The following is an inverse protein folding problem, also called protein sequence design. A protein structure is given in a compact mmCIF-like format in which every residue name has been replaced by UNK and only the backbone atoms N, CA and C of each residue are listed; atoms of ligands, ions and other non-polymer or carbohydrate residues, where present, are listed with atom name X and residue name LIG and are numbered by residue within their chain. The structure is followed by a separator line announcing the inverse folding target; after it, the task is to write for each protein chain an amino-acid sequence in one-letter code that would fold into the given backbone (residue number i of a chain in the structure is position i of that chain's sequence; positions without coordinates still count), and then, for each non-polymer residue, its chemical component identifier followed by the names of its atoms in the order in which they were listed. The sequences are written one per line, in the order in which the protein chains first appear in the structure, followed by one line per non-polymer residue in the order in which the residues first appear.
data_IF_683448585399
#
_entry.id   IF_683448585399
#
_cell.length_a   1.000
_cell.length_b   1.000
_cell.length_c   1.000
_cell.angle_alpha   90.00
_cell.angle_beta   90.00
_cell.angle_gamma   90.00
#
_symmetry.space_group_name_H-M   'P 1'
#
loop_
_entity.id
_entity.type
_entity.pdbx_description
1 polymer ?
#
# COMPACT_ATOMS: atom_id res chain seq x y z
N UNK A 1 -12.77 -15.31 -9.62
CA UNK A 1 -11.81 -16.14 -10.36
C UNK A 1 -12.67 -15.61 -11.70
N UNK A 2 -12.33 -13.98 -12.27
CA UNK A 2 -12.95 -13.95 -13.54
C UNK A 2 -11.46 -13.56 -14.41
N UNK A 3 -11.89 -14.17 -15.36
CA UNK A 3 -10.74 -13.32 -16.89
C UNK A 3 -9.79 -14.41 -16.63
N UNK A 4 -9.79 -15.63 -17.44
CA UNK A 4 -8.08 -15.84 -17.99
C UNK A 4 -7.22 -15.12 -18.62
N UNK A 5 -6.40 -14.23 -18.61
CA UNK A 5 -5.68 -13.44 -19.61
C UNK A 5 -5.48 -14.19 -20.92
N UNK A 6 -5.87 -15.49 -21.30
CA UNK A 6 -5.27 -15.65 -22.89
C UNK A 6 -6.73 -15.99 -23.31
N UNK A 7 -7.11 -15.37 -24.46
CA UNK A 7 -8.69 -15.62 -25.04
C UNK A 7 -7.81 -15.45 -26.25
N UNK A 8 -7.00 -16.49 -27.52
CA UNK A 8 -6.64 -17.07 -28.26
C UNK A 8 -5.40 -16.00 -29.19
N UNK A 9 -6.05 -14.66 -29.11
CA UNK A 9 -5.70 -13.64 -30.31
C UNK A 9 -5.12 -12.23 -29.01
N UNK A 10 -5.56 -12.11 -28.10
CA UNK A 10 -5.46 -10.77 -27.11
C UNK A 10 -4.37 -11.09 -26.11
N UNK A 11 -3.06 -10.76 -25.57
CA UNK A 11 -2.48 -10.82 -24.80
C UNK A 11 -2.91 -9.07 -23.79
N UNK A 12 -3.16 -9.54 -22.55
CA UNK A 12 -3.43 -8.59 -21.84
C UNK A 12 -2.55 -8.54 -20.56
N UNK A 13 -1.74 -7.51 -20.84
CA UNK A 13 -0.38 -7.63 -19.54
C UNK A 13 -0.93 -6.64 -18.44
N UNK A 14 -0.81 -7.74 -17.21
CA UNK A 14 -1.80 -7.57 -16.64
C UNK A 14 -0.47 -7.50 -15.07
N UNK A 15 0.69 -7.31 -15.16
CA UNK A 15 1.73 -7.09 -14.11
C UNK A 15 2.49 -5.67 -14.90
N UNK A 16 2.58 -5.25 -13.81
CA UNK A 16 4.09 -3.96 -13.66
C UNK A 16 5.21 -4.27 -13.38
N UNK A 17 6.44 -3.83 -13.87
CA UNK A 17 7.40 -3.90 -13.42
C UNK A 17 7.89 -2.30 -12.51
N UNK A 18 8.12 -2.27 -11.66
CA UNK A 18 9.06 -1.55 -10.85
C UNK A 18 10.61 -1.49 -11.04
N UNK A 19 11.18 -0.92 -11.25
CA UNK A 19 12.62 -0.45 -11.46
C UNK A 19 13.05 0.10 -10.03
N UNK A 20 14.08 -0.17 -9.48
CA UNK A 20 14.78 0.39 -8.27
C UNK A 20 16.21 1.09 -8.84
N UNK A 21 16.20 2.15 -8.82
CA UNK A 21 17.42 2.89 -9.62
C UNK A 21 17.83 4.03 -8.15
N UNK A 22 19.34 3.89 -8.54
CA UNK A 22 20.07 4.81 -7.38
C UNK A 22 20.20 5.96 -8.08
N UNK A 23 20.62 7.15 -7.98
CA UNK A 23 21.58 7.91 -8.38
C UNK A 23 22.52 8.08 -7.62
N UNK A 24 24.07 7.98 -7.96
CA UNK A 24 25.27 8.24 -7.54
C UNK A 24 25.58 9.25 -6.52
N UNK A 25 25.95 9.53 -5.53
CA UNK A 25 26.42 10.65 -4.81
C UNK A 25 27.72 10.57 -4.32
N UNK A 26 28.68 11.47 -5.20
CA UNK A 26 30.08 11.28 -4.68
C UNK A 26 30.75 9.64 -4.44
N UNK A 27 31.27 9.08 -3.66
CA UNK A 27 31.94 8.02 -3.34
C UNK A 27 30.89 6.77 -3.13
N UNK A 28 29.72 7.26 -2.57
CA UNK A 28 28.52 6.28 -2.92
C UNK A 28 27.74 6.30 -4.29
N UNK A 29 27.83 5.01 -4.41
CA UNK A 29 27.77 4.58 -5.95
C UNK A 29 26.53 3.46 -5.60
N UNK A 30 26.44 2.72 -4.50
CA UNK A 30 25.15 1.88 -4.76
C UNK A 30 23.87 2.53 -4.07
N UNK A 31 23.54 3.29 -3.11
CA UNK A 31 23.00 3.67 -2.05
C UNK A 31 23.04 3.16 -1.07
N UNK A 32 22.46 3.57 -0.16
CA UNK A 32 21.64 2.60 1.54
C UNK A 32 20.95 1.57 1.04
N UNK A 33 21.51 0.22 1.60
CA UNK A 33 20.45 -0.37 2.04
C UNK A 33 19.45 -0.62 3.06
N UNK A 34 18.27 -1.30 2.14
CA UNK A 34 16.73 -0.68 3.03
C UNK A 34 16.50 -1.39 4.06
N UNK A 35 16.42 -0.93 5.43
CA UNK A 35 16.06 -1.74 6.23
C UNK A 35 15.03 -3.28 6.07
N UNK A 36 15.95 -4.39 7.04
CA UNK A 36 15.35 -5.52 6.49
C UNK A 36 13.44 -6.01 6.68
N UNK A 37 12.97 -4.67 7.65
CA UNK A 37 11.43 -4.99 7.34
C UNK A 37 10.71 -4.79 6.49
N UNK A 38 11.47 -3.79 6.04
CA UNK A 38 10.99 -3.51 4.21
C UNK A 38 10.90 -4.78 3.14
N UNK A 39 11.57 -6.21 3.00
CA UNK A 39 11.86 -7.25 2.34
C UNK A 39 10.51 -7.78 2.76
N UNK A 40 9.92 -7.97 3.89
CA UNK A 40 8.99 -8.54 4.07
C UNK A 40 7.93 -9.06 2.91
N UNK A 41 7.91 -8.44 2.07
CA UNK A 41 6.96 -8.02 1.02
C UNK A 41 6.97 -8.92 -0.20
N UNK A 42 8.50 -9.32 -0.64
CA UNK A 42 8.85 -10.24 -1.81
C UNK A 42 8.90 -9.50 -2.57
N UNK A 43 9.26 -9.78 -3.94
CA UNK A 43 9.81 -9.19 -5.20
C UNK A 43 8.58 -9.29 -6.08
N UNK A 44 7.08 -9.83 -5.10
CA UNK A 44 5.61 -10.23 -6.28
C UNK A 44 4.36 -9.43 -5.45
N UNK A 45 4.19 -7.88 -5.95
CA UNK A 45 2.77 -8.27 -5.45
C UNK A 45 1.62 -7.97 -6.05
N UNK A 46 0.74 -8.57 -5.19
CA UNK A 46 -0.83 -8.71 -6.08
C UNK A 46 -1.26 -7.57 -5.53
N UNK A 47 -2.13 -6.73 -6.26
CA UNK A 47 -3.41 -6.00 -6.03
C UNK A 47 -4.66 -6.07 -7.04
N UNK A 48 -5.50 -6.35 -6.35
CA UNK A 48 -6.71 -5.92 -6.81
C UNK A 48 -6.82 -4.13 -7.59
N UNK A 49 -7.14 -4.13 -9.07
CA UNK A 49 -7.34 -2.94 -9.58
C UNK A 49 -8.31 -2.22 -8.53
N UNK A 50 -7.98 -0.60 -9.02
CA UNK A 50 -8.61 0.30 -8.63
C UNK A 50 -9.85 0.46 -9.12
N UNK A 51 -11.29 0.70 -8.32
CA UNK A 51 -12.19 0.68 -9.36
C UNK A 51 -13.21 2.33 -8.51
N UNK A 52 -12.78 3.19 -7.90
CA UNK A 52 -13.41 4.15 -7.57
C UNK A 52 -12.67 5.32 -8.12
N UNK A 53 -12.33 5.29 -9.19
CA UNK A 53 -11.51 6.61 -9.72
C UNK A 53 -12.32 6.65 -11.04
N UNK A 54 -12.39 7.83 -11.18
CA UNK A 54 -12.75 8.45 -13.10
C UNK A 54 -11.70 8.35 -14.01
N UNK A 55 -10.43 8.21 -13.45
CA UNK A 55 -9.27 8.03 -14.37
C UNK A 55 -9.70 6.64 -14.91
N UNK A 56 -9.40 6.72 -16.48
CA UNK A 56 -9.47 5.45 -16.83
C UNK A 56 -8.45 4.55 -16.50
N UNK A 57 -7.35 4.71 -15.86
CA UNK A 57 -6.31 3.87 -15.33
C UNK A 57 -5.35 3.94 -14.01
N UNK A 58 -6.02 4.43 -12.71
CA UNK A 58 -5.42 4.13 -11.78
C UNK A 58 -4.86 2.52 -11.40
N UNK A 59 -3.64 3.03 -11.03
CA UNK A 59 -2.89 1.99 -9.87
C UNK A 59 -3.65 2.27 -8.33
N UNK A 60 -3.90 0.87 -7.79
CA UNK A 60 -4.17 1.26 -6.42
C UNK A 60 -3.09 1.95 -5.43
N UNK A 61 -3.70 2.59 -4.22
CA UNK A 61 -2.61 3.04 -3.11
C UNK A 61 -2.00 2.41 -2.84
N UNK A 62 -1.79 1.00 -2.23
CA UNK A 62 -1.15 0.11 -1.93
C UNK A 62 0.47 0.26 -2.04
N UNK A 63 0.15 0.43 -3.92
CA UNK A 63 1.63 0.46 -4.33
C UNK A 63 2.89 1.85 -4.19
N UNK A 64 2.29 3.02 -4.31
CA UNK A 64 2.85 3.64 -3.92
C UNK A 64 3.22 3.94 -2.41
N UNK A 65 2.28 3.33 -1.73
CA UNK A 65 2.45 3.63 0.08
C UNK A 65 3.64 2.65 0.22
N UNK A 66 3.70 1.14 -0.08
CA UNK A 66 4.51 0.48 -0.33
C UNK A 66 5.97 1.08 -0.65
N UNK A 67 6.26 1.28 -1.93
CA UNK A 67 7.45 1.96 -2.51
C UNK A 67 7.97 2.86 -1.81
N UNK A 68 7.12 3.98 -1.57
CA UNK A 68 7.65 5.24 -0.81
C UNK A 68 8.30 4.50 1.01
N UNK A 69 7.71 3.95 1.31
CA UNK A 69 7.75 3.44 2.56
C UNK A 69 9.39 2.64 2.90
N UNK A 70 9.24 1.90 1.87
CA UNK A 70 10.56 1.02 1.72
C UNK A 70 11.32 1.86 1.70
N UNK A 71 11.93 2.55 0.59
CA UNK A 71 12.91 3.73 0.66
C UNK A 71 13.01 4.57 1.73
N UNK A 72 12.01 5.49 2.09
CA UNK A 72 12.38 6.62 2.69
C UNK A 72 11.85 6.33 4.66
N UNK A 73 11.45 5.29 4.64
CA UNK A 73 11.19 4.87 6.13
C UNK A 73 10.33 6.31 6.86
N UNK A 74 11.46 6.31 7.80
CA UNK A 74 11.31 7.47 8.66
C UNK A 74 12.00 8.95 8.42
N UNK A 75 12.52 8.24 7.22
CA UNK A 75 13.39 10.48 6.65
C UNK A 75 12.32 10.84 5.93
N UNK A 76 12.25 11.76 6.06
CA UNK A 76 11.42 12.91 5.32
C UNK A 76 11.88 13.45 3.98
N UNK A 77 11.51 13.37 2.99
CA UNK A 77 11.86 13.60 1.85
C UNK A 77 10.76 14.76 0.75
N UNK A 78 11.22 14.25 -0.18
CA UNK A 78 10.24 14.69 -1.94
C UNK A 78 10.04 13.70 -2.45
N UNK A 79 8.85 13.25 -2.86
CA UNK A 79 8.22 12.75 -3.80
C UNK A 79 7.79 12.82 -5.26
N UNK A 80 8.46 12.86 -6.13
CA UNK A 80 8.47 13.03 -7.70
C UNK A 80 7.40 12.30 -8.38
N UNK A 81 6.53 12.90 -9.43
CA UNK A 81 5.30 12.20 -9.96
C UNK A 81 5.44 13.15 -11.45
N UNK A 82 6.22 12.76 -12.41
CA UNK A 82 5.99 13.63 -13.46
C UNK A 82 5.01 13.57 -14.32
N UNK A 83 3.94 12.12 -14.15
CA UNK A 83 3.00 11.57 -14.99
C UNK A 83 1.62 11.37 -13.75
N UNK A 84 1.19 12.57 -12.98
CA UNK A 84 0.67 12.10 -11.59
C UNK A 84 -0.91 11.91 -11.87
N UNK A 85 -1.73 11.99 -12.82
CA UNK A 85 -2.92 11.59 -13.19
C UNK A 85 -3.94 11.96 -11.99
N UNK A 86 -4.62 11.11 -11.44
CA UNK A 86 -5.69 11.65 -10.36
C UNK A 86 -4.97 11.54 -8.81
N UNK A 87 -3.52 11.63 -8.58
CA UNK A 87 -2.63 11.67 -7.73
C UNK A 87 -2.29 10.76 -6.72
N UNK A 88 -2.25 9.43 -7.13
CA UNK A 88 -2.18 8.70 -5.98
C UNK A 88 -1.36 8.32 -5.67
N UNK A 89 -0.06 8.65 -6.10
CA UNK A 89 1.60 8.89 -5.92
C UNK A 89 1.65 10.32 -4.66
N UNK A 90 1.11 10.89 -5.30
CA UNK A 90 0.85 12.31 -4.24
C UNK A 90 0.19 12.26 -3.06
N UNK A 91 -1.14 11.99 -3.01
CA UNK A 91 -1.52 11.27 -1.79
C UNK A 91 -0.86 10.07 -0.87
N UNK A 92 -0.17 9.41 -1.43
CA UNK A 92 0.69 8.29 -0.67
C UNK A 92 1.85 9.07 -0.05
N UNK A 93 2.39 9.87 -0.97
CA UNK A 93 3.65 10.93 -0.28
C UNK A 93 2.96 11.62 0.75
N UNK A 94 1.74 12.45 0.79
CA UNK A 94 1.31 13.08 2.01
C UNK A 94 1.09 12.34 3.18
N UNK A 95 0.39 11.18 2.81
CA UNK A 95 0.13 10.26 4.10
C UNK A 95 1.36 10.36 5.16
N UNK A 96 2.18 9.64 4.06
CA UNK A 96 3.30 9.36 4.51
C UNK A 96 4.39 10.39 5.34
N UNK A 97 4.18 11.83 5.37
CA UNK A 97 4.46 12.73 5.42
C UNK A 97 5.58 13.41 5.07
N UNK A 98 5.95 12.81 3.57
CA UNK A 98 6.94 13.19 2.64
C UNK A 98 5.82 14.68 1.63
N UNK A 99 6.69 15.87 1.40
CA UNK A 99 6.75 16.58 0.58
C UNK A 99 6.51 16.19 -0.98
N UNK A 100 6.13 16.45 -1.59
CA UNK A 100 5.53 16.31 -3.19
C UNK A 100 5.54 17.15 -3.88
N UNK A 101 5.90 16.74 -5.64
CA UNK A 101 5.87 17.51 -6.84
C UNK A 101 5.05 16.61 -8.05
N UNK A 102 3.99 16.87 -8.28
CA UNK A 102 2.95 16.43 -9.54
C UNK A 102 3.05 17.39 -11.15
N UNK A 103 3.32 16.57 -11.97
CA UNK A 103 3.26 17.17 -12.62
C UNK A 103 2.42 16.33 -13.81
N UNK A 104 1.37 16.98 -14.16
CA UNK A 104 0.37 16.35 -15.47
C UNK A 104 -0.20 17.66 -16.19
N UNK A 105 -0.22 17.12 -17.78
CA UNK A 105 -0.53 18.06 -18.80
C UNK A 105 -2.03 18.08 -18.63
N UNK A 106 -2.88 17.42 -18.35
CA UNK A 106 -4.64 17.72 -17.70
C UNK A 106 -4.45 18.64 -16.65
N UNK A 107 -5.36 19.65 -17.04
CA UNK A 107 -5.87 20.51 -16.24
C UNK A 107 -6.42 19.92 -15.47
N UNK A 108 -8.00 18.91 -15.68
CA UNK A 108 -8.75 18.46 -15.48
C UNK A 108 -8.24 17.14 -14.03
N UNK A 109 -7.10 16.33 -14.45
CA UNK A 109 -6.42 15.63 -13.97
C UNK A 109 -5.62 16.09 -12.30
N UNK A 110 -5.40 17.08 -12.60
CA UNK A 110 -4.65 18.23 -12.14
C UNK A 110 -5.66 18.60 -10.70
N UNK A 111 -6.83 19.08 -11.18
CA UNK A 111 -8.14 19.73 -10.45
C UNK A 111 -8.69 18.33 -9.66
N UNK A 112 -9.04 16.90 -10.26
CA UNK A 112 -9.13 15.81 -9.15
C UNK A 112 -7.96 15.61 -8.33
N UNK A 113 -6.80 15.55 -8.82
CA UNK A 113 -5.48 15.49 -7.43
C UNK A 113 -5.73 16.70 -6.20
N UNK A 114 -5.73 17.57 -6.80
CA UNK A 114 -5.62 19.16 -5.89
C UNK A 114 -7.14 18.20 -4.80
N UNK A 115 -8.38 17.88 -5.79
CA UNK A 115 -9.36 17.64 -4.37
C UNK A 115 -9.20 16.43 -3.65
N UNK A 116 -8.23 15.27 -4.02
CA UNK A 116 -8.16 14.09 -3.36
C UNK A 116 -7.01 13.88 -2.25
N UNK A 117 -5.79 15.07 -2.93
CA UNK A 117 -4.92 15.65 -1.58
C UNK A 117 -5.57 16.30 -0.41
N UNK A 118 -6.61 17.45 -0.90
CA UNK A 118 -7.20 17.83 0.72
C UNK A 118 -8.44 17.38 1.20
N UNK A 119 -8.80 15.70 0.64
CA UNK A 119 -9.42 14.58 1.26
C UNK A 119 -8.42 13.40 1.66
N UNK A 120 -7.14 13.59 1.87
CA UNK A 120 -6.22 12.50 1.59
C UNK A 120 -6.20 11.83 3.47
N UNK A 121 -6.79 12.58 4.41
CA UNK A 121 -7.58 11.64 5.36
C UNK A 121 -8.86 10.30 5.26
N UNK A 122 -9.15 10.36 3.83
CA UNK A 122 -10.01 9.81 3.73
C UNK A 122 -9.36 8.11 3.45
N UNK A 123 -8.37 8.35 3.06
CA UNK A 123 -7.45 6.97 2.55
C UNK A 123 -6.37 7.12 3.71
N UNK A 124 -6.00 7.58 4.69
CA UNK A 124 -5.04 7.56 5.62
C UNK A 124 -4.88 6.23 6.60
N UNK A 125 -6.40 5.53 7.09
CA UNK A 125 -6.74 4.30 7.63
C UNK A 125 -5.96 2.38 6.68
N UNK A 126 -6.44 3.21 5.00
CA UNK A 126 -6.16 2.08 4.49
C UNK A 126 -4.44 2.11 4.15
N UNK A 127 -3.84 3.26 3.90
CA UNK A 127 -1.84 3.28 4.04
C UNK A 127 -1.53 2.91 5.42
N UNK A 128 -1.76 3.40 6.04
CA UNK A 128 -1.34 2.66 7.86
C UNK A 128 -1.44 1.29 7.91
N UNK A 129 -2.46 0.36 7.60
CA UNK A 129 -3.05 -1.09 7.14
C UNK A 129 -2.19 -1.51 6.18
N UNK A 130 -1.80 -0.93 4.87
CA UNK A 130 -0.43 -1.53 4.05
C UNK A 130 0.94 -1.16 4.88
N UNK A 131 1.16 0.35 5.53
CA UNK A 131 2.82 -0.14 6.25
C UNK A 131 2.90 -0.72 7.51
N UNK A 132 1.58 -1.31 8.00
CA UNK A 132 1.77 -2.58 9.20
C UNK A 132 1.86 -3.83 8.27
N UNK A 133 2.03 -4.31 6.87
CA UNK A 133 2.74 -5.12 6.44
C UNK A 133 4.14 -5.40 6.36
N UNK A 134 4.82 -4.31 6.38
CA UNK A 134 6.24 -3.74 6.42
C UNK A 134 6.61 -4.41 8.43
N UNK A 135 5.97 -5.09 9.39
CA UNK A 135 6.15 -5.08 10.40
C UNK A 135 5.85 -6.58 10.67
N UNK A 136 6.89 -7.39 11.42
CA UNK A 136 6.55 -9.05 11.98
C UNK A 136 6.21 -8.26 13.75
N UNK A 137 4.68 -8.33 13.66
CA UNK A 137 4.47 -7.69 15.21
C UNK A 137 4.54 -8.99 15.65
N UNK A 138 4.46 -10.40 15.35
CA UNK A 138 4.66 -11.55 16.25
C UNK A 138 6.16 -12.55 15.43
N UNK A 139 7.20 -12.86 16.18
CA UNK A 139 7.82 -13.79 15.54
C UNK A 139 6.84 -15.18 14.79
N UNK A 140 7.64 -16.18 14.45
CA UNK A 140 7.22 -17.37 14.19
C UNK A 140 6.76 -18.26 15.57
N UNK A 141 7.74 -18.47 16.79
CA UNK A 141 7.81 -18.94 17.67
C UNK A 141 6.35 -18.84 18.77
N UNK A 142 6.41 -16.91 19.04
CA UNK A 142 5.20 -16.76 19.55
C UNK A 142 3.89 -17.05 18.62
N UNK A 143 3.78 -16.89 17.31
CA UNK A 143 2.68 -17.24 16.64
C UNK A 143 2.61 -19.14 16.63
N UNK A 144 3.79 -19.67 16.93
CA UNK A 144 3.62 -21.08 17.53
C UNK A 144 3.11 -21.48 19.32
N UNK A 145 3.84 -20.95 19.66
CA UNK A 145 2.83 -20.49 21.39
C UNK A 145 1.20 -20.08 21.46
N UNK A 146 0.61 -19.25 21.02
CA UNK A 146 -0.21 -18.45 20.51
C UNK A 146 -0.79 -19.65 19.55
N UNK A 147 -1.00 -20.71 19.19
CA UNK A 147 -1.70 -21.45 18.27
C UNK A 147 -2.09 -20.90 16.97
N UNK A 148 -1.35 -19.65 16.85
CA UNK A 148 -1.79 -18.88 15.57
C UNK A 148 -1.12 -19.42 14.21
N UNK A 149 -0.43 -20.27 14.45
CA UNK A 149 0.11 -21.09 13.12
C UNK A 149 -0.48 -21.07 11.75
N UNK A 150 -0.86 -20.41 10.74
CA UNK A 150 -1.82 -20.93 9.62
C UNK A 150 -0.39 -21.48 8.61
N UNK A 151 -1.07 -22.54 7.89
CA UNK A 151 -0.37 -23.33 6.62
C UNK A 151 -0.79 -24.78 6.70
N UNK A 152 -0.40 -25.12 5.51
CA UNK A 152 -0.98 -26.81 5.19
C UNK A 152 -0.99 -27.41 6.12
N UNK A 153 -0.03 -27.47 7.22
CA UNK A 153 0.42 -28.36 8.73
C UNK A 153 -0.17 -27.84 9.80
N UNK A 154 -1.09 -26.26 9.96
CA UNK A 154 -1.41 -25.87 10.40
C UNK A 154 -2.77 -26.58 11.14
N UNK A 155 -3.03 -26.12 13.15
CA UNK A 155 -4.25 -26.70 13.31
C UNK A 155 -5.30 -26.45 12.73
N UNK A 156 -5.83 -27.59 12.69
CA UNK A 156 -7.40 -27.29 11.24
C UNK A 156 -8.83 -26.59 12.23
N UNK A 157 -8.73 -26.52 13.38
CA UNK A 157 -9.61 -26.01 14.55
C UNK A 157 -9.14 -24.54 14.93
N UNK A 158 -9.95 -23.46 14.10
CA UNK A 158 -10.49 -22.14 14.56
C UNK A 158 -11.24 -21.75 13.13
N UNK A 159 -11.78 -22.65 12.65
CA UNK A 159 -13.29 -21.55 11.84
C UNK A 159 -14.60 -21.35 12.67
N UNK A 160 -14.64 -21.82 13.97
CA UNK A 160 -15.56 -21.35 14.92
C UNK A 160 -15.15 -20.31 15.81
N UNK A 161 -13.71 -19.89 15.93
CA UNK A 161 -13.69 -19.13 17.04
C UNK A 161 -13.11 -17.57 16.50
N UNK A 162 -13.06 -17.72 15.04
CA UNK A 162 -13.36 -16.21 13.93
C UNK A 162 -14.82 -15.66 14.21
N UNK A 163 -16.08 -16.36 14.19
CA UNK A 163 -17.06 -15.86 14.61
C UNK A 163 -17.90 -15.25 15.67
N UNK A 164 -16.74 -16.24 16.80
CA UNK A 164 -17.38 -15.87 18.04
C UNK A 164 -16.67 -14.85 19.10
N UNK A 165 -15.96 -14.06 18.41
CA UNK A 165 -15.79 -12.62 18.82
C UNK A 165 -16.29 -11.22 17.84
N UNK A 166 -17.66 -11.64 17.87
CA UNK A 166 -18.23 -10.44 17.15
C UNK A 166 -19.02 -9.92 18.30
N UNK A 167 -18.81 -9.25 19.37
CA UNK A 167 -19.26 -8.68 20.25
C UNK A 167 -17.97 -7.97 20.97
N UNK A 168 -18.08 -6.90 21.27
CA UNK A 168 -18.68 -5.68 21.41
C UNK A 168 -18.18 -4.48 20.00
N UNK A 169 -18.68 -4.14 19.41
CA UNK A 169 -18.41 -2.82 18.59
C UNK A 169 -18.69 -1.68 19.30
N UNK A 170 -17.99 -1.19 20.43
CA UNK A 170 -18.49 0.10 20.96
C UNK A 170 -18.82 1.30 19.88
N UNK A 171 -20.13 1.88 19.57
CA UNK A 171 -20.24 2.69 18.89
C UNK A 171 -20.26 3.91 18.93
N UNK A 172 -19.65 5.36 18.11
CA UNK A 172 -19.24 6.74 18.11
C UNK A 172 -20.41 6.82 19.51
N UNK A 173 -21.94 6.43 19.24
CA UNK A 173 -23.09 6.96 20.29
C UNK A 173 -22.80 6.51 21.65
N UNK A 174 -21.93 5.71 21.97
CA UNK A 174 -21.40 5.38 23.37
C UNK A 174 -20.66 6.78 24.26
N UNK A 175 -20.38 7.29 23.59
CA UNK A 175 -19.26 9.05 24.04
C UNK A 175 -20.19 10.24 24.07
N UNK A 176 -21.51 10.29 23.65
CA UNK A 176 -22.26 11.35 24.03
C UNK A 176 -23.62 11.57 24.75
N UNK A 177 -22.96 10.77 25.85
CA UNK A 177 -23.94 11.03 27.26
C UNK A 177 -22.32 11.55 27.92
N UNK A 178 -22.88 12.96 28.08
CA UNK A 178 -22.75 13.53 29.09
C UNK A 178 -22.66 15.18 28.62
#
# INVERSE_FOLDING_TARGET
MIAANIRGWRFWQVEERIYWLYKPKGKNLIGEELKPKHALLTSIWRFSPERKNSHPAPFPLALPVRAIYSVMDEKKGIVIDPYCGSGTTLVAAKILGHDYIGIDISREYIGFTEKRIKNYENETVFAQEEMAKHIVVKTFKERKENGEFTGKYGPKNNLDKCMANKKEELTLFDYIKD
#
